data_IF_747917989803
#
_entry.id   IF_747917989803
#
_cell.length_a   1.000
_cell.length_b   1.000
_cell.length_c   1.000
_cell.angle_alpha   90.00
_cell.angle_beta   90.00
_cell.angle_gamma   90.00
#
_symmetry.space_group_name_H-M   'P 1'
#
loop_
_entity.id
_entity.type
_entity.pdbx_description
1 polymer ?
#
# COMPACT_ATOMS: atom_id res chain seq x y z
N UNK A 1 4.31 15.40 11.98
CA UNK A 1 4.32 13.95 12.22
C UNK A 1 5.76 13.54 11.96
N UNK A 2 5.72 13.94 10.59
CA UNK A 2 7.33 12.57 9.98
C UNK A 2 8.31 13.06 10.69
N UNK A 3 8.81 14.34 11.67
CA UNK A 3 9.74 14.64 11.87
C UNK A 3 9.77 14.24 13.81
N UNK A 4 8.55 13.87 14.03
CA UNK A 4 8.31 13.16 15.44
C UNK A 4 8.66 11.40 15.40
N UNK A 5 8.97 11.20 14.44
CA UNK A 5 8.62 9.48 13.95
C UNK A 5 10.49 9.35 13.89
N UNK A 6 11.07 10.13 12.58
CA UNK A 6 12.24 10.49 12.69
C UNK A 6 12.80 10.70 13.97
N UNK A 7 12.82 11.49 14.78
CA UNK A 7 13.32 11.54 16.22
C UNK A 7 12.94 9.98 16.95
N UNK A 8 11.79 9.58 16.91
CA UNK A 8 11.70 8.14 17.52
C UNK A 8 12.56 6.93 17.29
N UNK A 9 12.38 6.73 15.42
CA UNK A 9 13.50 5.75 14.82
C UNK A 9 15.15 6.12 15.65
N UNK A 10 15.22 7.13 15.58
CA UNK A 10 16.70 7.65 15.98
C UNK A 10 17.25 7.58 16.80
N UNK A 11 16.57 7.53 17.97
CA UNK A 11 16.41 7.11 19.40
C UNK A 11 16.72 5.52 19.91
N UNK A 12 16.13 4.72 19.13
CA UNK A 12 15.78 3.64 19.39
C UNK A 12 16.97 2.63 18.26
N UNK A 13 17.99 3.74 17.16
CA UNK A 13 18.39 2.99 16.23
C UNK A 13 18.00 2.10 14.96
N UNK A 14 16.89 2.63 14.66
CA UNK A 14 16.26 1.27 13.88
C UNK A 14 16.46 2.08 12.54
N UNK A 15 17.20 0.75 12.08
CA UNK A 15 18.08 1.10 10.35
C UNK A 15 16.75 -0.12 9.73
N UNK A 16 15.72 0.56 8.62
CA UNK A 16 14.95 -0.64 7.84
C UNK A 16 13.70 0.09 7.60
N UNK A 17 12.93 -1.12 6.82
CA UNK A 17 11.76 -0.68 6.24
C UNK A 17 10.43 -1.02 7.61
N UNK A 18 9.51 -0.23 7.33
CA UNK A 18 8.25 -0.04 8.77
C UNK A 18 7.37 0.45 8.41
N UNK A 19 6.19 0.25 8.90
CA UNK A 19 4.90 0.86 8.47
C UNK A 19 4.29 1.11 10.24
N UNK A 20 3.93 2.68 9.89
CA UNK A 20 3.28 3.53 11.12
C UNK A 20 1.62 3.23 11.26
N UNK A 21 1.18 2.80 11.54
CA UNK A 21 -0.50 3.04 11.98
C UNK A 21 -0.96 3.95 12.30
N UNK A 22 -1.88 5.01 12.42
CA UNK A 22 -2.48 5.86 13.11
C UNK A 22 -4.02 5.64 13.22
N UNK A 23 -4.96 5.99 13.96
CA UNK A 23 -6.01 6.53 13.77
C UNK A 23 -6.03 8.23 14.11
N UNK A 24 -7.52 8.65 13.24
CA UNK A 24 -7.67 9.83 13.11
C UNK A 24 -9.12 10.30 13.48
N UNK A 25 -9.17 11.14 14.65
CA UNK A 25 -10.26 11.79 15.18
C UNK A 25 -10.73 12.80 14.28
N UNK A 26 -12.15 12.99 14.02
CA UNK A 26 -12.65 13.86 13.69
C UNK A 26 -12.17 15.22 13.26
N UNK A 27 -11.31 15.51 14.74
CA UNK A 27 -10.50 16.45 14.30
C UNK A 27 -9.78 17.02 14.17
N UNK A 28 -9.04 16.13 13.90
CA UNK A 28 -7.81 16.12 12.87
C UNK A 28 -6.78 15.42 13.48
N UNK A 29 -6.46 14.82 14.98
CA UNK A 29 -5.80 14.49 15.66
C UNK A 29 -5.30 13.33 15.12
N UNK A 30 -4.38 13.22 15.32
CA UNK A 30 -3.18 11.75 15.00
C UNK A 30 -3.44 11.16 16.29
N UNK A 31 -3.40 9.52 16.47
CA UNK A 31 -3.46 8.28 17.42
C UNK A 31 -2.55 7.42 16.98
N UNK A 32 -1.08 7.55 17.84
CA UNK A 32 -0.30 6.11 17.12
C UNK A 32 -1.14 5.03 17.60
N UNK A 33 -1.18 4.28 16.79
CA UNK A 33 -1.64 2.38 17.39
C UNK A 33 -0.08 1.61 17.57
N UNK A 34 0.54 1.47 16.29
CA UNK A 34 1.51 0.71 16.09
C UNK A 34 2.48 1.20 15.16
N UNK A 35 4.01 0.47 15.29
CA UNK A 35 4.93 0.20 14.36
C UNK A 35 5.29 -0.90 13.91
N UNK A 36 5.06 -1.70 13.23
CA UNK A 36 5.49 -2.97 12.00
C UNK A 36 6.88 -2.75 11.34
N UNK A 37 7.74 -3.29 12.08
CA UNK A 37 9.52 -3.44 11.69
C UNK A 37 9.26 -4.18 10.42
N UNK A 38 8.58 -4.32 9.48
CA UNK A 38 8.57 -5.19 8.59
C UNK A 38 8.04 -4.41 7.12
N UNK A 39 8.19 -4.95 6.00
CA UNK A 39 7.30 -4.60 4.43
C UNK A 39 6.01 -4.84 4.84
N UNK A 40 5.00 -4.15 4.41
CA UNK A 40 3.22 -4.46 4.40
C UNK A 40 2.79 -4.10 3.34
N UNK A 41 1.70 -5.09 3.37
CA UNK A 41 1.20 -4.66 2.13
C UNK A 41 1.14 -3.50 1.15
N UNK A 42 1.14 -2.66 1.94
CA UNK A 42 1.15 -1.53 1.31
C UNK A 42 2.47 -0.51 0.56
N UNK A 43 3.49 -1.76 0.70
CA UNK A 43 4.47 -1.59 0.06
C UNK A 43 4.65 -1.64 -1.73
N UNK A 44 3.68 -2.13 -1.75
CA UNK A 44 3.28 -2.26 -3.21
C UNK A 44 2.83 -0.76 -4.14
N UNK A 45 2.04 -0.16 -3.12
CA UNK A 45 1.68 1.12 -3.35
C UNK A 45 2.60 1.92 -3.68
N UNK A 46 3.97 2.00 -2.77
CA UNK A 46 4.96 2.98 -2.51
C UNK A 46 5.38 2.57 -3.93
N UNK A 47 5.73 1.36 -4.61
CA UNK A 47 6.21 0.90 -6.55
C UNK A 47 5.00 1.58 -7.06
N UNK A 48 4.13 1.66 -7.52
CA UNK A 48 3.29 2.26 -7.72
C UNK A 48 3.18 3.84 -8.15
N UNK A 49 3.55 4.71 -6.70
CA UNK A 49 4.08 6.01 -7.07
C UNK A 49 5.41 6.31 -7.11
N UNK A 50 5.81 5.16 -7.78
CA UNK A 50 7.71 5.43 -8.33
C UNK A 50 9.04 5.56 -7.01
N UNK A 51 8.12 4.87 -5.39
CA UNK A 51 9.30 4.51 -4.61
C UNK A 51 8.97 2.99 -4.43
N UNK A 52 9.58 2.25 -5.11
CA UNK A 52 9.70 1.25 -4.76
C UNK A 52 10.72 0.58 -3.21
N UNK A 53 9.92 1.28 -2.04
CA UNK A 53 10.62 0.61 -0.66
C UNK A 53 11.75 0.04 -0.38
N UNK A 54 11.21 -1.57 -0.67
CA UNK A 54 12.12 -2.82 -0.81
C UNK A 54 13.71 -2.35 -1.53
N UNK A 55 13.24 -1.87 -2.52
CA UNK A 55 14.35 -1.92 -3.73
C UNK A 55 14.88 -0.80 -3.14
N UNK A 56 14.92 0.82 -2.63
CA UNK A 56 15.56 1.45 -2.67
C UNK A 56 16.35 1.50 -0.98
N UNK A 57 16.10 1.03 -0.04
CA UNK A 57 16.33 0.37 1.39
C UNK A 57 17.81 -0.35 0.77
N UNK A 58 18.01 -1.79 0.23
CA UNK A 58 18.87 -2.45 -0.67
C UNK A 58 19.74 -1.63 -0.78
N UNK A 59 19.31 -0.69 -2.33
CA UNK A 59 20.32 0.18 -2.79
C UNK A 59 20.97 0.92 -2.02
N UNK A 60 20.17 1.17 -0.82
CA UNK A 60 20.57 2.38 0.62
C UNK A 60 22.14 1.37 1.23
N UNK A 61 21.75 0.07 1.21
CA UNK A 61 22.66 -0.70 2.35
C UNK A 61 23.85 -0.88 1.51
N UNK A 62 23.90 -1.07 -0.02
CA UNK A 62 25.09 -1.40 -0.58
C UNK A 62 25.66 0.16 -0.91
N UNK A 63 25.23 0.93 -0.84
CA UNK A 63 25.62 2.65 -0.95
C UNK A 63 26.40 2.80 0.45
N UNK A 64 25.73 2.88 1.42
CA UNK A 64 25.77 2.89 2.63
C UNK A 64 25.28 4.54 3.42
N UNK A 65 24.53 4.81 2.18
CA UNK A 65 23.66 6.21 2.74
C UNK A 65 22.24 6.08 1.59
N UNK A 66 21.35 6.96 2.22
CA UNK A 66 20.09 6.90 1.31
C UNK A 66 20.31 8.06 0.27
N UNK A 67 20.00 8.13 -0.73
CA UNK A 67 19.93 8.76 -1.87
C UNK A 67 19.14 10.04 -1.51
N UNK A 68 18.89 11.25 -1.83
CA UNK A 68 18.05 11.99 -1.27
C UNK A 68 17.23 12.13 -2.65
N UNK A 69 17.65 11.66 -3.95
CA UNK A 69 17.19 12.11 -4.84
C UNK A 69 15.90 10.67 -4.93
N UNK A 70 16.35 10.05 -4.07
CA UNK A 70 15.20 8.90 -4.37
C UNK A 70 13.78 8.72 -3.52
N UNK A 71 13.89 10.29 -2.88
CA UNK A 71 12.35 10.75 -2.62
C UNK A 71 11.94 11.00 -3.63
N UNK A 72 10.38 10.39 -3.63
CA UNK A 72 9.36 11.51 -4.68
C UNK A 72 8.41 11.44 -4.18
N UNK A 73 7.64 12.97 -4.88
CA UNK A 73 6.56 13.46 -4.49
C UNK A 73 5.92 13.00 -5.73
N UNK A 74 4.12 12.55 -4.97
CA UNK A 74 3.21 12.46 -6.20
C UNK A 74 2.11 12.72 -5.54
N UNK A 75 0.93 12.68 -6.74
CA UNK A 75 -0.30 13.19 -6.46
C UNK A 75 -1.29 12.12 -5.66
N UNK A 76 -2.01 12.86 -5.03
CA UNK A 76 -3.14 11.57 -4.47
C UNK A 76 -3.72 10.35 -5.68
N UNK A 77 -3.79 9.13 -5.54
CA UNK A 77 -4.47 8.45 -6.22
C UNK A 77 -4.99 6.94 -5.60
N UNK A 78 -6.02 6.68 -6.45
CA UNK A 78 -6.66 5.25 -5.44
C UNK A 78 -5.68 3.95 -5.84
N UNK A 79 -5.05 3.16 -4.91
CA UNK A 79 -4.54 1.61 -5.35
C UNK A 79 -5.47 0.74 -4.41
N UNK A 80 -5.84 -0.19 -5.39
CA UNK A 80 -6.72 -1.36 -4.76
C UNK A 80 -6.41 -2.82 -4.78
N UNK A 81 -6.68 -3.49 -3.18
CA UNK A 81 -7.17 -4.69 -3.22
C UNK A 81 -8.25 -5.59 -3.66
N UNK A 82 -7.96 -5.49 -4.90
CA UNK A 82 -9.14 -5.97 -5.45
C UNK A 82 -10.06 -6.82 -4.41
N UNK A 83 -9.51 -8.05 -4.20
CA UNK A 83 -9.67 -9.42 -3.21
C UNK A 83 -10.51 -8.82 -2.08
N UNK A 84 -9.68 -8.21 -1.31
CA UNK A 84 -10.13 -7.59 0.12
C UNK A 84 -11.67 -6.68 -0.52
N UNK A 85 -11.41 -5.88 -1.41
CA UNK A 85 -12.20 -4.80 -1.58
C UNK A 85 -14.17 -5.07 -2.59
N UNK A 86 -13.62 -6.37 -3.17
CA UNK A 86 -14.48 -7.20 -3.74
C UNK A 86 -15.53 -7.85 -3.18
N UNK A 87 -14.74 -8.65 -1.75
CA UNK A 87 -15.35 -9.10 -0.77
C UNK A 87 -15.65 -8.65 0.16
N UNK A 88 -15.70 -7.20 1.07
CA UNK A 88 -16.32 -5.96 1.78
C UNK A 88 -17.51 -5.41 1.05
N UNK A 89 -17.59 -5.35 -0.13
CA UNK A 89 -18.06 -4.37 -1.03
C UNK A 89 -19.38 -4.82 -2.21
N UNK A 90 -18.60 -5.77 -2.89
CA UNK A 90 -19.62 -6.28 -3.33
C UNK A 90 -20.29 -7.77 -2.95
N UNK A 91 -19.62 -8.58 -2.37
CA UNK A 91 -20.23 -9.59 -1.95
C UNK A 91 -21.51 -9.32 -0.58
N UNK A 92 -21.25 -8.40 -0.21
CA UNK A 92 -21.62 -7.92 0.96
C UNK A 92 -22.88 -7.24 0.31
N UNK A 93 -23.40 -6.50 -0.62
CA UNK A 93 -23.91 -5.55 -1.48
C UNK A 93 -23.80 -3.96 -1.30
N UNK A 94 -22.67 -4.11 -0.88
CA UNK A 94 -22.71 -2.23 -0.13
C UNK A 94 -22.65 -1.51 -1.80
N UNK A 95 -22.15 -2.15 -2.85
CA UNK A 95 -21.75 -1.58 -4.31
C UNK A 95 -22.39 -2.31 -5.33
N UNK A 96 -22.68 -2.07 -6.54
CA UNK A 96 -22.85 -3.17 -7.60
C UNK A 96 -21.31 -3.53 -7.85
N UNK A 97 -21.42 -4.44 -8.82
CA UNK A 97 -20.49 -5.26 -9.40
C UNK A 97 -20.05 -3.81 -10.47
N UNK A 98 -21.15 -3.22 -11.09
CA UNK A 98 -20.81 -2.40 -12.23
C UNK A 98 -20.02 -0.76 -11.92
N UNK A 99 -20.32 -0.34 -10.22
CA UNK A 99 -20.18 0.69 -10.32
C UNK A 99 -18.38 -0.24 -9.28
N UNK A 100 -18.41 -1.18 -8.67
CA UNK A 100 -16.87 -1.44 -8.77
C UNK A 100 -15.83 -1.60 -9.78
N UNK A 101 -16.47 -2.17 -10.90
CA UNK A 101 -15.43 -1.97 -12.21
C UNK A 101 -15.51 -0.99 -12.45
N UNK A 102 -16.00 0.05 -12.55
CA UNK A 102 -15.73 1.72 -12.63
C UNK A 102 -14.74 2.09 -11.78
N UNK A 103 -14.68 1.98 -10.46
CA UNK A 103 -13.32 2.18 -9.86
C UNK A 103 -12.20 1.43 -9.86
N UNK A 104 -12.78 0.51 -10.35
CA UNK A 104 -11.32 -0.57 -10.22
C UNK A 104 -10.36 -0.17 -11.56
N UNK A 105 -11.25 0.26 -12.91
CA UNK A 105 -10.60 0.90 -13.93
C UNK A 105 -10.12 2.48 -13.72
N UNK A 106 -10.64 3.09 -12.53
CA UNK A 106 -10.32 4.54 -12.01
C UNK A 106 -9.01 4.29 -11.23
N UNK A 107 -8.72 3.09 -10.34
CA UNK A 107 -7.35 2.48 -9.72
C UNK A 107 -5.67 2.96 -10.61
N UNK A 108 -5.03 3.44 -10.26
CA UNK A 108 -3.80 3.80 -10.64
C UNK A 108 -3.26 2.08 -10.66
N UNK A 109 -3.17 1.77 -9.39
CA UNK A 109 -2.83 0.60 -9.12
C UNK A 109 -3.73 -0.82 -8.32
N UNK A 110 -3.24 -2.08 -8.82
CA UNK A 110 -3.72 -3.22 -8.13
C UNK A 110 -2.94 -4.29 -7.30
N UNK A 111 -3.42 -4.77 -6.85
CA UNK A 111 -2.46 -5.87 -6.34
C UNK A 111 -2.36 -7.17 -6.91
N UNK A 112 -3.66 -7.35 -7.60
CA UNK A 112 -3.78 -8.59 -8.55
C UNK A 112 -3.52 -9.15 -10.20
N UNK A 113 -4.27 -7.85 -10.72
CA UNK A 113 -4.53 -7.43 -12.18
C UNK A 113 -2.96 -6.97 -12.37
N UNK A 114 -2.78 -7.39 -13.38
CA UNK A 114 -1.87 -7.02 -14.42
C UNK A 114 -2.55 -6.68 -15.72
N UNK A 115 -1.93 -5.79 -16.50
CA UNK A 115 -2.55 -5.50 -17.66
C UNK A 115 -1.41 -6.52 -18.86
N UNK A 116 -0.33 -6.85 -18.45
CA UNK A 116 0.74 -7.93 -19.23
C UNK A 116 0.34 -9.33 -18.60
N UNK A 117 -0.01 -9.07 -17.80
CA UNK A 117 -0.06 -10.72 -17.16
C UNK A 117 -1.28 -10.96 -16.56
N UNK A 118 -2.89 -10.74 -16.83
CA UNK A 118 -4.01 -11.08 -16.68
C UNK A 118 -5.14 -11.87 -15.90
N UNK A 119 -3.81 -13.84 -16.35
CA UNK A 119 -4.34 -14.80 -15.88
C UNK A 119 -4.65 -15.17 -14.47
N UNK A 120 -3.69 -14.35 -13.60
CA UNK A 120 -4.12 -14.64 -12.19
C UNK A 120 -5.18 -14.38 -11.54
N UNK A 121 -5.56 -12.95 -12.34
CA UNK A 121 -6.81 -11.88 -11.76
C UNK A 121 -8.08 -12.95 -12.28
N UNK A 122 -8.05 -13.38 -13.17
CA UNK A 122 -9.29 -14.36 -14.21
C UNK A 122 -9.51 -15.38 -13.33
N UNK A 123 -8.44 -16.20 -13.13
CA UNK A 123 -8.76 -17.14 -12.07
C UNK A 123 -9.33 -17.46 -10.78
N UNK A 124 -8.36 -16.02 -10.38
CA UNK A 124 -8.65 -15.84 -8.91
C UNK A 124 -10.67 -15.26 -9.41
N UNK A 125 -10.88 -14.83 -10.16
CA UNK A 125 -12.15 -14.66 -10.40
C UNK A 125 -13.41 -15.53 -10.40
N UNK A 126 -12.70 -16.21 -11.40
CA UNK A 126 -13.29 -17.40 -12.20
C UNK A 126 -13.80 -18.66 -10.72
N UNK A 127 -12.80 -18.60 -9.50
CA UNK A 127 -12.88 -19.22 -8.96
C UNK A 127 -13.14 -18.87 -7.06
N UNK A 128 -13.71 -17.50 -7.28
CA UNK A 128 -14.25 -16.27 -6.16
C UNK A 128 -14.99 -17.45 -5.16
N UNK A 129 -15.54 -18.32 -5.29
CA UNK A 129 -16.59 -18.74 -3.94
C UNK A 129 -15.67 -19.57 -3.47
N UNK A 130 -14.67 -20.48 -4.14
CA UNK A 130 -13.63 -20.62 -3.32
C UNK A 130 -12.46 -20.55 -2.19
N UNK A 131 -12.41 -19.05 -2.55
CA UNK A 131 -12.02 -18.32 -1.74
C UNK A 131 -12.32 -17.16 -1.01
N UNK A 132 -13.63 -17.56 -0.52
CA UNK A 132 -14.85 -17.17 0.65
C UNK A 132 -14.89 -17.85 1.80
#
# INVERSE_FOLDING_TARGET
>A
MEEKLKSLFKEVGFNGIFEVEFLIDPDGTYYFLEANFRASAWNHTGSIAGMPLTYLWVKSMDAGFIDPNDKKEFDDFTDMSEVIDFGKRVDTGKISLAQWLLEFKQAKGTYFYDEKDPEPFKVLFEHWEDFK
#
